data_IF_352844124225
#
_entry.id   IF_352844124225
#
_cell.length_a   1.000
_cell.length_b   1.000
_cell.length_c   1.000
_cell.angle_alpha   90.00
_cell.angle_beta   90.00
_cell.angle_gamma   90.00
#
_symmetry.space_group_name_H-M   'P 1'
#
loop_
_entity.id
_entity.type
_entity.pdbx_description
1 polymer ?
#
# COMPACT_ATOMS: atom_id res chain seq x y z
N UNK A 1 -10.95 13.09 11.87
CA UNK A 1 -10.43 13.05 10.12
C UNK A 1 -9.85 11.56 10.68
N UNK A 2 -10.55 10.88 9.18
CA UNK A 2 -10.42 9.92 9.01
C UNK A 2 -9.95 9.17 7.72
N UNK A 3 -8.83 8.33 7.95
CA UNK A 3 -8.14 7.72 6.77
C UNK A 3 -7.68 6.61 6.88
N UNK A 4 -8.03 6.87 5.34
CA UNK A 4 -8.13 4.76 5.11
C UNK A 4 -6.23 4.39 4.44
N UNK A 5 -5.89 3.53 5.24
CA UNK A 5 -4.42 3.02 4.81
C UNK A 5 -4.73 2.13 4.02
N UNK A 6 -3.98 1.49 3.03
CA UNK A 6 -4.28 0.47 2.12
C UNK A 6 -2.82 -0.06 1.70
N UNK A 7 -2.48 -1.00 2.52
CA UNK A 7 -1.00 -1.79 2.64
C UNK A 7 -1.35 -3.58 2.47
N UNK A 8 -0.30 -4.21 1.43
CA UNK A 8 -0.26 -5.50 1.66
C UNK A 8 0.92 -5.67 3.10
N UNK A 9 1.65 -4.86 3.37
CA UNK A 9 2.27 -5.10 4.43
C UNK A 9 1.63 -4.48 6.03
N UNK A 10 1.13 -5.70 6.47
CA UNK A 10 0.35 -5.32 8.36
C UNK A 10 0.60 -7.04 8.79
N UNK A 11 0.37 -6.47 10.46
CA UNK A 11 0.49 -7.63 11.65
C UNK A 11 -0.27 -8.37 10.97
N UNK A 12 0.27 -9.98 10.97
CA UNK A 12 1.22 -10.45 12.09
C UNK A 12 2.93 -10.38 11.14
N UNK A 13 2.96 -9.40 10.03
CA UNK A 13 4.14 -9.37 9.36
C UNK A 13 5.19 -8.74 10.57
N UNK A 14 6.39 -8.90 10.29
CA UNK A 14 7.64 -8.01 10.73
C UNK A 14 8.21 -8.08 10.06
N UNK A 15 8.43 -6.37 9.74
CA UNK A 15 9.20 -5.64 8.59
C UNK A 15 8.89 -3.86 8.95
N UNK A 16 9.98 -3.47 8.38
CA UNK A 16 10.21 -1.98 8.60
C UNK A 16 8.60 -1.22 8.30
N UNK A 17 8.38 -1.88 6.99
CA UNK A 17 6.79 -0.75 6.77
C UNK A 17 5.41 -1.08 8.01
N UNK A 18 5.71 -2.54 8.41
CA UNK A 18 4.69 -2.94 9.51
C UNK A 18 4.79 -1.44 10.92
N UNK A 19 6.25 -1.83 11.19
CA UNK A 19 6.75 -0.62 12.33
C UNK A 19 6.75 0.54 12.25
N UNK A 20 7.11 1.23 10.95
CA UNK A 20 6.48 2.23 10.66
C UNK A 20 5.00 2.76 10.71
N UNK A 21 4.51 2.12 10.14
CA UNK A 21 2.88 2.18 10.20
C UNK A 21 2.43 1.99 11.77
N UNK A 22 3.42 1.31 12.38
CA UNK A 22 2.16 0.88 13.97
C UNK A 22 2.57 2.67 14.69
N UNK A 23 3.92 2.82 14.38
CA UNK A 23 4.82 4.17 14.95
C UNK A 23 3.83 5.34 14.19
N UNK A 24 3.49 5.15 13.36
CA UNK A 24 2.70 6.48 12.79
C UNK A 24 1.16 6.35 13.46
N UNK A 25 0.44 5.36 13.70
CA UNK A 25 -0.87 5.32 14.14
C UNK A 25 -0.54 5.92 16.08
N UNK A 26 0.42 5.52 16.44
CA UNK A 26 0.90 6.01 17.82
C UNK A 26 1.06 7.13 17.75
N UNK A 27 1.63 7.78 16.79
CA UNK A 27 1.95 9.13 16.67
C UNK A 27 0.70 10.34 16.52
N UNK A 28 -0.11 10.02 15.66
CA UNK A 28 -1.14 10.30 14.97
C UNK A 28 -2.41 10.77 16.32
N UNK A 29 -2.29 9.62 17.13
CA UNK A 29 -3.54 9.72 18.24
C UNK A 29 -3.57 10.86 19.25
N UNK A 30 -2.76 12.08 19.00
CA UNK A 30 -3.21 13.08 19.58
C UNK A 30 -3.51 14.20 18.64
N UNK A 31 -3.63 14.14 17.21
CA UNK A 31 -4.15 14.90 16.09
C UNK A 31 -5.47 14.91 15.88
N UNK A 32 -6.03 13.71 16.81
CA UNK A 32 -7.99 13.54 16.50
C UNK A 32 -7.99 12.90 14.99
N UNK A 33 -7.14 12.06 14.14
CA UNK A 33 -7.10 11.43 13.18
C UNK A 33 -7.14 9.87 13.54
N UNK A 34 -8.32 9.55 12.86
CA UNK A 34 -8.97 7.87 12.73
C UNK A 34 -7.81 7.35 11.58
N UNK A 35 -7.08 6.45 11.98
CA UNK A 35 -6.52 5.42 10.92
C UNK A 35 -7.32 4.61 10.56
N UNK A 36 -7.69 3.52 9.73
CA UNK A 36 -8.43 2.59 9.48
C UNK A 36 -6.94 1.81 8.14
N UNK A 37 -7.36 0.20 8.52
CA UNK A 37 -6.53 -0.85 7.57
C UNK A 37 -6.98 -1.23 7.01
N UNK A 38 -6.98 -1.13 5.35
CA UNK A 38 -7.61 -2.21 4.27
C UNK A 38 -6.22 -3.20 4.13
N UNK A 39 -5.92 -4.17 5.20
CA UNK A 39 -4.95 -5.36 5.19
C UNK A 39 -5.30 -6.40 4.42
N UNK A 40 -3.73 -7.38 4.38
CA UNK A 40 -4.68 -8.49 3.90
C UNK A 40 -4.94 -9.79 3.96
N UNK A 41 -4.84 -9.08 5.91
CA UNK A 41 -5.72 -10.42 6.76
C UNK A 41 -7.13 -10.26 6.66
N UNK A 42 -8.09 -9.47 5.46
CA UNK A 42 -9.13 -9.62 5.56
C UNK A 42 -9.44 -10.59 4.09
N UNK A 43 -8.55 -11.30 3.43
CA UNK A 43 -8.28 -12.05 2.29
C UNK A 43 -7.61 -13.01 2.38
N UNK A 44 -7.97 -14.22 1.47
CA UNK A 44 -6.61 -15.16 1.58
C UNK A 44 -5.24 -14.57 1.06
N UNK A 45 -4.11 -15.08 1.20
CA UNK A 45 -2.90 -14.96 1.13
C UNK A 45 -2.00 -15.64 0.57
N UNK A 46 -1.35 -14.86 0.11
CA UNK A 46 -0.32 -16.14 -1.26
C UNK A 46 1.00 -15.65 -0.78
N UNK A 47 2.26 -16.31 0.02
CA UNK A 47 4.05 -15.83 -0.05
C UNK A 47 4.48 -15.25 -1.19
N UNK A 48 4.86 -14.21 -0.88
CA UNK A 48 5.42 -13.34 -2.16
C UNK A 48 6.93 -14.64 -2.73
N UNK A 49 6.71 -14.90 -4.00
CA UNK A 49 8.03 -15.52 -4.19
C UNK A 49 9.36 -15.01 -3.88
N UNK A 50 10.20 -15.57 -3.50
CA UNK A 50 11.66 -15.23 -2.75
C UNK A 50 11.36 -14.20 -1.72
N UNK A 51 10.32 -14.47 -0.98
CA UNK A 51 10.12 -13.33 0.17
C UNK A 51 8.79 -13.72 1.30
N UNK A 52 8.78 -14.69 1.74
CA UNK A 52 7.87 -15.46 1.90
C UNK A 52 6.78 -14.60 3.07
N UNK A 53 7.73 -14.11 3.81
CA UNK A 53 7.12 -13.32 4.67
C UNK A 53 6.49 -12.07 4.42
N UNK A 54 6.32 -11.86 3.71
CA UNK A 54 5.29 -10.66 2.35
C UNK A 54 4.12 -11.64 2.00
N UNK A 55 3.04 -11.18 2.26
CA UNK A 55 1.51 -12.43 2.23
C UNK A 55 0.89 -11.13 1.51
N UNK A 56 1.07 -11.48 0.04
CA UNK A 56 0.09 -11.14 -0.65
C UNK A 56 -0.94 -11.50 -0.78
N UNK A 57 -2.19 -9.92 -0.82
CA UNK A 57 -3.76 -10.83 -0.87
C UNK A 57 -4.26 -10.55 -2.18
N UNK A 58 -5.04 -12.14 -2.09
CA UNK A 58 -5.58 -12.71 -3.07
C UNK A 58 -6.96 -11.86 -3.40
N UNK A 59 -7.20 -11.36 -3.77
CA UNK A 59 -8.49 -10.38 -4.00
C UNK A 59 -8.96 -9.90 -5.18
N UNK A 60 -9.90 -9.63 -5.33
CA UNK A 60 -10.43 -8.80 -6.85
C UNK A 60 -10.98 -7.76 -6.99
N UNK A 61 -10.30 -6.43 -7.98
CA UNK A 61 -10.65 -5.02 -7.66
C UNK A 61 -11.66 -4.54 -7.72
N UNK A 62 -13.35 -5.21 -7.84
CA UNK A 62 -14.35 -5.29 -7.02
C UNK A 62 -14.40 -5.13 -5.03
N UNK A 63 -14.39 -6.41 -5.16
CA UNK A 63 -13.71 -6.56 -3.39
C UNK A 63 -13.23 -5.23 -2.97
N UNK A 64 -11.92 -5.04 -3.29
CA UNK A 64 -11.47 -3.71 -2.60
C UNK A 64 -12.38 -2.40 -2.85
N UNK A 65 -12.83 -2.15 -4.33
CA UNK A 65 -13.74 -0.53 -4.01
C UNK A 65 -14.44 -0.68 -3.07
N UNK A 66 -15.37 -2.14 -2.52
CA UNK A 66 -16.25 -2.18 -1.86
C UNK A 66 -15.66 -1.93 -0.43
N UNK A 67 -15.12 -2.18 -0.29
CA UNK A 67 -14.11 -2.06 0.79
C UNK A 67 -13.72 -0.13 1.37
N UNK A 68 -13.43 0.28 0.16
CA UNK A 68 -12.57 1.37 0.19
C UNK A 68 -14.15 2.19 0.26
N UNK A 69 -15.04 1.89 -0.25
CA UNK A 69 -16.13 2.83 -0.16
C UNK A 69 -17.07 2.86 0.89
N UNK A 70 -16.85 1.23 1.82
CA UNK A 70 -17.27 0.70 3.08
C UNK A 70 -16.93 1.76 4.68
N UNK A 71 -15.52 2.13 4.08
CA UNK A 71 -14.70 2.63 5.21
C UNK A 71 -15.34 4.28 5.18
N UNK A 72 -15.63 4.58 4.52
CA UNK A 72 -16.28 5.87 4.19
C UNK A 72 -15.00 7.31 4.78
N UNK A 73 -14.01 6.97 4.06
CA UNK A 73 -12.67 7.96 4.63
C UNK A 73 -12.47 9.02 4.09
N UNK A 74 -12.12 10.35 4.68
CA UNK A 74 -12.14 11.23 4.02
C UNK A 74 -11.07 11.48 3.47
N UNK A 75 -9.71 10.66 3.15
CA UNK A 75 -8.72 10.76 2.63
C UNK A 75 -8.03 9.27 2.51
N UNK A 76 -7.41 8.85 1.55
CA UNK A 76 -6.36 7.45 0.95
C UNK A 76 -5.47 7.27 0.77
N UNK A 77 -4.54 6.59 1.65
CA UNK A 77 -3.45 6.69 1.62
C UNK A 77 -2.68 5.47 1.49
N UNK A 78 -2.11 4.85 -0.05
CA UNK A 78 -1.31 3.57 -0.34
C UNK A 78 -0.19 3.68 0.27
N UNK A 79 0.28 2.89 0.87
CA UNK A 79 1.51 2.60 1.20
C UNK A 79 2.06 1.94 1.07
N UNK A 80 1.31 0.74 0.09
CA UNK A 80 2.44 -0.38 -0.43
C UNK A 80 2.05 -0.61 -1.81
N UNK A 81 2.63 -0.85 -2.78
CA UNK A 81 2.69 -0.91 -4.43
C UNK A 81 2.25 -2.46 -4.91
N UNK A 82 1.72 -3.29 -3.29
CA UNK A 82 1.49 -4.84 -4.04
C UNK A 82 0.19 -4.70 -4.32
N UNK A 83 -0.48 -5.76 -4.37
CA UNK A 83 -1.80 -6.00 -5.14
C UNK A 83 -2.55 -5.04 -4.84
N UNK A 84 -2.93 -5.19 -2.97
CA UNK A 84 -4.20 -4.10 -2.54
C UNK A 84 -3.63 -2.99 -3.08
N UNK A 85 -2.46 -2.03 -2.99
CA UNK A 85 -2.10 -0.87 -3.60
C UNK A 85 -2.47 -0.76 -4.92
N UNK A 86 -2.16 -1.42 -5.69
CA UNK A 86 -2.65 -1.58 -7.29
C UNK A 86 -4.15 -1.84 -7.39
N UNK A 87 -4.57 -2.18 -7.09
CA UNK A 87 -6.29 -2.78 -7.06
C UNK A 87 -7.27 -1.02 -6.38
N UNK A 88 -6.26 -0.98 -5.62
CA UNK A 88 -7.06 0.59 -4.37
C UNK A 88 -6.37 2.23 -5.36
N UNK A 89 -5.04 2.16 -6.21
CA UNK A 89 -4.81 2.95 -6.94
C UNK A 89 -5.94 2.87 -8.67
N UNK A 90 -6.21 1.72 -8.96
CA UNK A 90 -6.96 1.64 -9.97
C UNK A 90 -8.43 2.16 -9.39
N UNK A 91 -8.60 1.73 -8.81
CA UNK A 91 -10.24 2.52 -8.17
C UNK A 91 -10.12 3.61 -8.01
N UNK A 92 -9.09 4.59 -7.05
CA UNK A 92 -9.27 5.91 -6.82
C UNK A 92 -8.87 6.62 -8.35
N UNK A 93 -8.22 6.17 -9.34
CA UNK A 93 -8.36 6.97 -10.40
C UNK A 93 -10.30 6.93 -11.42
N UNK A 94 -10.37 5.73 -11.38
CA UNK A 94 -11.58 5.27 -12.15
C UNK A 94 -12.51 6.12 -11.32
N UNK A 95 -12.49 6.16 -9.71
CA UNK A 95 -13.60 7.38 -9.34
C UNK A 95 -13.05 8.94 -8.84
N UNK A 96 -12.31 8.93 -9.99
CA UNK A 96 -11.75 10.09 -9.60
C UNK A 96 -11.51 10.72 -7.90
N UNK A 97 -11.29 9.86 -7.10
CA UNK A 97 -10.84 9.89 -5.80
C UNK A 97 -9.15 10.45 -5.12
N UNK A 98 -8.72 11.65 -4.67
CA UNK A 98 -7.60 11.78 -4.56
C UNK A 98 -7.63 10.57 -3.21
N UNK A 99 -5.74 10.52 -3.71
CA UNK A 99 -5.54 10.01 -2.54
C UNK A 99 -4.00 10.32 -2.87
N UNK A 100 -3.08 9.50 -1.81
CA UNK A 100 -2.01 9.62 -1.26
C UNK A 100 -0.89 8.47 -1.62
N UNK A 101 0.64 8.40 -1.98
CA UNK A 101 1.28 6.94 -1.64
C UNK A 101 2.64 6.85 -0.71
N UNK A 102 2.87 6.02 -0.55
CA UNK A 102 4.37 6.14 0.18
C UNK A 102 5.42 5.11 -0.30
N UNK A 103 6.41 5.85 -0.23
CA UNK A 103 7.71 4.83 -1.14
C UNK A 103 8.51 4.49 0.42
N UNK A 104 8.34 3.37 0.66
CA UNK A 104 9.34 2.67 1.93
C UNK A 104 10.37 1.36 1.59
N UNK A 105 10.25 1.16 0.30
CA UNK A 105 11.05 0.07 -0.18
C UNK A 105 11.81 0.10 -1.56
N UNK A 106 13.20 -0.04 -1.03
CA UNK A 106 14.16 -0.46 -2.44
C UNK A 106 13.46 -1.65 -3.37
N UNK A 107 12.35 -1.70 -3.48
CA UNK A 107 11.63 -3.00 -4.75
C UNK A 107 12.13 -2.93 -5.71
N UNK A 108 12.52 -2.03 -6.63
CA UNK A 108 13.22 -2.61 -7.69
C UNK A 108 14.60 -2.88 -7.92
N UNK A 109 15.46 -2.93 -6.70
CA UNK A 109 16.91 -3.56 -6.22
C UNK A 109 16.56 -4.85 -6.08
N UNK A 110 15.58 -4.97 -4.99
CA UNK A 110 15.49 -6.59 -4.85
C UNK A 110 14.84 -7.17 -6.03
N UNK A 111 13.83 -6.90 -6.46
CA UNK A 111 13.57 -7.31 -7.63
C UNK A 111 13.89 -7.75 -8.97
N UNK A 112 15.54 -6.91 -9.44
CA UNK A 112 16.64 -6.88 -10.04
C UNK A 112 17.43 -7.88 -9.93
N UNK A 113 17.62 -7.80 -8.43
CA UNK A 113 18.57 -9.16 -8.27
C UNK A 113 18.07 -10.62 -7.88
N UNK A 114 16.75 -10.91 -8.28
CA UNK A 114 15.81 -12.12 -8.57
C UNK A 114 15.19 -12.27 -9.36
N UNK A 115 15.32 -11.59 -10.32
CA UNK A 115 14.74 -11.64 -11.35
C UNK A 115 14.94 -10.53 -12.60
N UNK A 116 15.26 -11.49 -13.84
CA UNK A 116 16.43 -10.68 -14.97
C UNK A 116 15.34 -9.59 -15.53
N UNK A 117 14.77 -8.52 -14.74
CA UNK A 117 14.19 -7.85 -15.05
C UNK A 117 14.96 -6.33 -14.85
N UNK A 118 15.26 -5.78 -15.66
CA UNK A 118 16.06 -4.33 -15.54
C UNK A 118 15.03 -2.91 -14.82
N UNK A 119 16.49 -2.90 -14.07
CA UNK A 119 15.79 -2.12 -12.86
C UNK A 119 15.22 -0.87 -13.32
N UNK A 120 15.40 0.06 -14.71
CA UNK A 120 14.42 0.77 -15.53
C UNK A 120 13.11 0.61 -15.28
N UNK A 121 12.78 -0.81 -15.66
CA UNK A 121 11.08 -1.04 -16.03
C UNK A 121 10.73 -1.18 -14.12
N UNK A 122 11.23 -1.15 -13.08
CA UNK A 122 10.51 -1.24 -11.98
C UNK A 122 10.64 -0.15 -11.87
N UNK A 123 11.54 0.84 -12.07
CA UNK A 123 11.63 2.26 -11.75
C UNK A 123 10.79 3.13 -12.77
N UNK A 124 10.42 2.42 -13.80
CA UNK A 124 9.33 3.23 -14.79
C UNK A 124 7.78 2.79 -13.99
N UNK A 125 7.99 1.35 -13.30
CA UNK A 125 5.83 1.34 -13.14
C UNK A 125 5.81 2.22 -11.65
N UNK A 126 6.83 1.84 -10.90
CA UNK A 126 6.89 3.17 -9.45
C UNK A 126 6.58 4.23 -9.85
N UNK A 127 7.20 5.14 -10.97
CA UNK A 127 7.10 6.12 -11.05
C UNK A 127 5.42 6.51 -11.83
N UNK A 128 5.34 5.82 -12.63
CA UNK A 128 3.67 5.73 -13.01
C UNK A 128 2.75 5.77 -11.40
N UNK A 129 3.55 4.53 -10.58
CA UNK A 129 1.82 4.34 -9.49
C UNK A 129 2.41 5.46 -8.82
N UNK A 130 3.42 6.21 -8.32
CA UNK A 130 3.67 7.06 -7.06
C UNK A 130 2.73 8.53 -7.76
N UNK A 131 2.82 8.59 -8.90
CA UNK A 131 2.85 10.14 -9.88
C UNK A 131 1.49 10.23 -10.10
N UNK A 132 0.69 9.20 -10.04
CA UNK A 132 -0.50 9.23 -10.23
C UNK A 132 -1.50 9.99 -8.78
N UNK A 133 -1.05 9.75 -7.70
CA UNK A 133 -1.14 10.11 -6.52
C UNK A 133 -1.45 11.95 -6.43
N UNK A 134 -1.80 12.30 -5.40
CA UNK A 134 -1.29 13.95 -5.66
C UNK A 134 -0.33 14.09 -4.33
N UNK A 135 0.55 13.13 -4.05
CA UNK A 135 1.69 12.83 -3.33
C UNK A 135 2.44 11.75 -2.96
N UNK A 136 3.34 11.77 -2.80
CA UNK A 136 4.64 10.64 -2.52
C UNK A 136 4.84 10.78 -0.98
N UNK A 137 4.78 9.82 0.02
CA UNK A 137 6.11 10.56 1.35
C UNK A 137 6.77 9.57 1.14
N UNK A 138 8.00 9.91 1.86
CA UNK A 138 9.08 9.24 1.79
C UNK A 138 9.71 9.14 3.15
N UNK A 139 10.80 7.88 3.07
CA UNK A 139 11.09 7.38 4.36
C UNK A 139 12.66 8.16 4.31
N UNK A 140 13.14 9.25 5.33
CA UNK A 140 14.37 10.28 4.95
C UNK A 140 14.85 9.56 6.26
#
# INVERSE_FOLDING_TARGET
MRILMVTDAWRPQVNGVVHTLARLTEALKPFDVELDFLTPNLFRTLPMPTYPDIRLALTTPGHVARRIDAAKADHIHIVTEGPLGIMARRYCRKASRPFTTSYHTRFPEYLSARLPVPESWAYNWLRDFHNSGQGTLVAT
#
